data_IF_980523955605
#
_entry.id   IF_980523955605
#
_cell.length_a   1.000
_cell.length_b   1.000
_cell.length_c   1.000
_cell.angle_alpha   90.00
_cell.angle_beta   90.00
_cell.angle_gamma   90.00
#
_symmetry.space_group_name_H-M   'P 1'
#
loop_
_entity.id
_entity.type
_entity.pdbx_description
1 polymer ?
#
# COMPACT_ATOMS: atom_id res chain seq x y z
N UNK A 1 2.37 8.76 16.08
CA UNK A 1 1.42 8.02 15.50
C UNK A 1 2.16 6.48 15.38
N UNK A 2 1.36 5.91 15.20
CA UNK A 2 1.64 4.19 15.25
C UNK A 2 2.58 3.88 14.40
N UNK A 3 3.90 3.19 14.72
CA UNK A 3 4.72 2.18 13.77
C UNK A 3 4.51 0.84 13.84
N UNK A 4 5.22 0.59 12.92
CA UNK A 4 4.80 -0.71 12.31
C UNK A 4 5.77 -1.78 12.05
N UNK A 5 6.25 -2.48 11.79
CA UNK A 5 7.48 -3.62 11.49
C UNK A 5 7.10 -5.12 10.85
N UNK A 6 6.95 -5.19 9.53
CA UNK A 6 7.35 -6.50 8.70
C UNK A 6 8.84 -7.31 8.89
N UNK A 7 8.78 -8.17 8.99
CA UNK A 7 10.12 -8.98 9.01
C UNK A 7 9.88 -10.32 7.90
N UNK A 8 10.58 -10.53 7.02
CA UNK A 8 10.41 -11.69 5.77
C UNK A 8 11.62 -12.30 5.98
N UNK A 9 11.37 -13.32 5.98
CA UNK A 9 12.21 -14.51 5.90
C UNK A 9 12.70 -15.73 4.94
N UNK A 10 13.48 -15.54 4.34
CA UNK A 10 13.65 -17.02 2.82
C UNK A 10 14.91 -17.71 3.32
N UNK A 11 14.78 -18.98 3.13
CA UNK A 11 15.37 -20.26 3.74
C UNK A 11 16.88 -19.79 2.88
N UNK A 12 18.06 -19.84 3.40
CA UNK A 12 19.21 -19.52 2.06
C UNK A 12 19.00 -20.79 1.43
N UNK A 13 18.43 -21.93 1.47
CA UNK A 13 18.51 -23.13 0.28
C UNK A 13 17.16 -22.74 -0.98
N UNK A 14 16.52 -21.87 -0.76
CA UNK A 14 15.54 -21.47 -1.16
C UNK A 14 15.45 -19.85 -2.04
N UNK A 15 16.49 -19.07 -1.37
CA UNK A 15 16.50 -17.95 -1.70
C UNK A 15 17.22 -17.84 -3.27
N UNK A 16 17.75 -18.55 -4.03
CA UNK A 16 19.06 -18.84 -5.07
C UNK A 16 17.61 -19.18 -5.96
N UNK A 17 16.70 -20.06 -5.54
CA UNK A 17 15.27 -20.33 -7.02
C UNK A 17 14.54 -19.34 -7.06
N UNK A 18 13.91 -18.24 -5.80
CA UNK A 18 13.28 -17.37 -5.78
C UNK A 18 13.80 -16.27 -7.32
N UNK A 19 15.44 -16.41 -6.54
CA UNK A 19 16.20 -15.04 -7.09
C UNK A 19 16.36 -15.50 -8.86
N UNK A 20 16.32 -16.57 -9.31
CA UNK A 20 16.63 -17.49 -10.57
C UNK A 20 15.68 -17.58 -11.42
N UNK A 21 14.37 -17.34 -10.50
CA UNK A 21 12.99 -17.44 -11.53
C UNK A 21 12.54 -15.82 -11.20
N UNK A 22 13.49 -14.90 -11.03
CA UNK A 22 13.06 -13.46 -11.31
C UNK A 22 12.37 -12.84 -9.98
N UNK A 23 11.63 -13.67 -9.27
CA UNK A 23 10.88 -13.26 -8.32
C UNK A 23 11.22 -12.47 -7.40
N UNK A 24 10.27 -11.39 -6.92
CA UNK A 24 10.44 -9.70 -6.32
C UNK A 24 9.31 -10.11 -4.76
N UNK A 25 9.75 -9.84 -3.62
CA UNK A 25 8.53 -9.51 -2.74
C UNK A 25 8.12 -8.19 -3.00
N UNK A 26 7.01 -8.56 -2.92
CA UNK A 26 6.20 -7.61 -3.25
C UNK A 26 4.93 -7.21 -2.01
N UNK A 27 4.63 -5.83 -1.93
CA UNK A 27 3.94 -5.66 -0.81
C UNK A 27 2.47 -4.41 -1.70
N UNK A 28 1.56 -4.95 -1.38
CA UNK A 28 0.48 -3.76 -1.05
C UNK A 28 -0.79 -3.44 0.12
N UNK A 29 -0.86 -2.26 0.21
CA UNK A 29 -1.92 -2.09 1.31
C UNK A 29 -3.50 -1.47 0.37
N UNK A 30 -4.23 -1.99 1.24
CA UNK A 30 -5.73 -1.17 0.96
C UNK A 30 -5.98 -0.31 1.36
N UNK A 31 -6.54 0.50 0.67
CA UNK A 31 -7.51 1.58 0.90
C UNK A 31 -8.66 2.07 0.18
N UNK A 32 -9.85 2.54 1.43
CA UNK A 32 -11.26 1.97 1.13
C UNK A 32 -11.92 0.96 0.10
N UNK A 33 -11.28 -0.72 0.21
CA UNK A 33 -11.21 -1.27 -0.52
C UNK A 33 -10.61 -2.64 0.34
N UNK A 34 -11.22 -3.74 0.44
CA UNK A 34 -10.81 -4.82 1.04
C UNK A 34 -9.40 -5.08 0.74
N UNK A 35 -9.10 -5.08 -1.19
CA UNK A 35 -8.41 -5.65 -2.18
C UNK A 35 -7.32 -4.54 -1.89
N UNK A 36 -6.07 -4.15 -2.29
CA UNK A 36 -5.01 -3.27 -2.78
C UNK A 36 -5.37 -3.02 -4.36
N UNK A 37 -5.00 -2.05 -4.75
CA UNK A 37 -5.34 -1.81 -6.35
C UNK A 37 -3.61 -0.93 -6.71
N UNK A 38 -2.64 -0.87 -5.68
CA UNK A 38 -1.67 -0.36 -6.34
C UNK A 38 -0.63 -1.08 -5.57
N UNK A 39 0.82 -2.04 -6.08
CA UNK A 39 1.84 -1.93 -5.38
C UNK A 39 2.40 -0.91 -4.74
N UNK A 40 2.59 -0.71 -3.83
CA UNK A 40 3.61 -0.21 -3.00
C UNK A 40 4.92 -0.21 -2.81
N UNK A 41 5.61 -1.65 -2.61
CA UNK A 41 6.82 -2.13 -2.44
C UNK A 41 6.73 -3.35 -4.06
N UNK A 42 8.40 -3.27 -4.05
CA UNK A 42 8.59 -4.38 -5.11
C UNK A 42 10.03 -4.83 -4.75
N UNK A 43 10.49 -5.51 -4.04
CA UNK A 43 12.23 -6.14 -3.26
C UNK A 43 12.54 -6.88 -3.70
N UNK A 44 13.91 -6.79 -4.42
CA UNK A 44 14.50 -7.79 -4.27
C UNK A 44 14.54 -8.58 -3.13
N UNK A 45 14.49 -10.38 -3.01
CA UNK A 45 14.63 -10.96 -2.66
C UNK A 45 15.97 -11.36 -1.49
N UNK A 46 15.63 -11.33 -0.35
CA UNK A 46 17.49 -11.15 1.00
C UNK A 46 16.57 -12.63 2.07
N UNK A 47 17.74 -13.11 2.87
CA UNK A 47 17.32 -14.23 3.38
C UNK A 47 16.71 -13.16 4.43
N UNK A 48 16.80 -12.28 4.47
CA UNK A 48 16.16 -11.33 5.97
C UNK A 48 15.47 -10.27 5.05
N UNK A 49 14.10 -9.63 4.81
CA UNK A 49 14.24 -8.81 4.22
C UNK A 49 13.38 -7.59 5.67
N UNK A 50 13.50 -6.59 5.97
CA UNK A 50 12.68 -5.50 7.34
C UNK A 50 11.87 -4.58 6.19
N UNK A 51 10.75 -4.32 6.60
CA UNK A 51 10.18 -3.05 6.28
C UNK A 51 9.61 -2.85 7.55
N UNK A 52 9.37 -1.08 7.58
CA UNK A 52 9.14 -0.61 8.72
C UNK A 52 8.76 0.89 7.96
N UNK A 53 7.37 1.34 8.72
CA UNK A 53 6.85 2.39 8.35
C UNK A 53 6.02 3.28 9.71
N UNK A 54 5.73 4.46 9.81
CA UNK A 54 4.84 5.21 10.41
C UNK A 54 3.14 5.26 9.57
N UNK A 55 2.55 5.08 10.46
CA UNK A 55 0.65 5.29 9.80
C UNK A 55 0.79 7.27 9.56
N UNK A 56 1.36 7.83 8.28
CA UNK A 56 1.45 8.54 8.02
C UNK A 56 1.51 8.95 6.26
N UNK A 57 0.42 9.55 6.02
CA UNK A 57 0.13 9.52 4.49
C UNK A 57 0.33 10.99 3.94
N UNK A 58 0.85 11.09 2.12
CA UNK A 58 0.11 11.63 1.82
C UNK A 58 -0.67 11.77 1.14
N UNK A 59 -1.35 12.72 0.05
CA UNK A 59 -2.36 12.67 -0.94
C UNK A 59 -1.72 12.99 -1.98
N UNK A 60 -1.22 12.38 -3.25
CA UNK A 60 -0.73 12.51 -4.25
C UNK A 60 -2.29 13.18 -5.67
N UNK A 61 -1.87 13.56 -6.84
CA UNK A 61 -2.42 13.30 -7.94
C UNK A 61 -1.80 13.38 -8.93
N UNK A 62 -2.22 12.35 -10.26
CA UNK A 62 -1.63 12.06 -11.37
C UNK A 62 -2.96 12.08 -12.82
N UNK A 63 -2.22 11.88 -14.07
CA UNK A 63 -2.86 12.17 -15.14
C UNK A 63 -2.81 10.81 -15.85
N UNK A 64 -2.36 9.88 -15.05
CA UNK A 64 -2.22 8.39 -15.31
C UNK A 64 -3.55 8.04 -15.09
N UNK A 65 -3.95 7.14 -16.24
CA UNK A 65 -5.48 6.95 -16.02
C UNK A 65 -5.30 4.97 -14.77
N UNK A 66 -6.53 5.19 -14.39
CA UNK A 66 -6.68 3.86 -13.38
C UNK A 66 -6.67 2.62 -14.37
N UNK A 67 -5.66 1.66 -14.79
CA UNK A 67 -5.60 0.43 -15.82
C UNK A 67 -4.33 -0.12 -15.23
N UNK A 68 -4.80 -1.65 -15.60
CA UNK A 68 -3.85 -2.32 -14.91
C UNK A 68 -2.54 -2.25 -15.91
N UNK A 69 -1.43 -2.55 -14.72
CA UNK A 69 0.18 -2.88 -15.19
C UNK A 69 0.77 -1.19 -15.58
N UNK A 70 -0.36 0.05 -15.45
CA UNK A 70 0.27 1.08 -15.58
C UNK A 70 0.65 1.42 -14.15
N UNK A 71 2.16 2.50 -14.74
CA UNK A 71 2.86 2.66 -13.53
C UNK A 71 2.43 4.28 -13.03
N UNK A 72 2.13 4.64 -12.04
CA UNK A 72 1.87 5.67 -11.73
C UNK A 72 2.94 6.53 -12.00
N UNK A 73 2.77 7.99 -12.17
CA UNK A 73 4.03 9.24 -12.27
C UNK A 73 3.04 10.55 -11.45
N UNK A 74 3.46 10.99 -10.34
CA UNK A 74 2.87 11.87 -9.29
C UNK A 74 2.77 13.26 -10.11
N UNK A 75 1.76 13.82 -10.50
CA UNK A 75 1.92 15.40 -10.55
C UNK A 75 2.24 16.13 -9.62
N UNK A 76 1.55 15.95 -8.98
CA UNK A 76 1.60 16.78 -7.49
C UNK A 76 1.10 16.07 -6.27
N UNK A 77 1.67 16.14 -5.48
CA UNK A 77 1.84 15.66 -3.76
C UNK A 77 1.59 16.69 -2.71
N UNK A 78 0.84 16.55 -1.39
CA UNK A 78 0.56 17.27 -0.08
C UNK A 78 1.93 17.36 0.66
N UNK A 79 1.84 17.88 1.53
CA UNK A 79 3.22 17.46 2.44
C UNK A 79 2.50 15.85 3.47
N UNK A 80 3.50 15.52 3.79
CA UNK A 80 3.42 14.55 4.66
C UNK A 80 4.12 14.71 6.57
N UNK A 81 2.91 14.62 7.01
CA UNK A 81 1.65 14.11 7.50
C UNK A 81 0.42 14.89 6.34
N UNK A 82 -0.13 14.82 5.33
CA UNK A 82 -1.12 15.08 5.25
C UNK A 82 -3.02 15.41 6.92
N UNK A 83 -3.33 15.99 6.90
CA UNK A 83 -3.90 15.68 8.10
C UNK A 83 -5.22 14.92 7.85
N UNK A 84 -5.35 14.04 8.35
CA UNK A 84 -6.55 13.03 8.59
C UNK A 84 -7.81 13.72 9.33
N UNK A 85 -9.07 13.26 8.57
CA UNK A 85 -10.25 13.88 8.89
C UNK A 85 -10.38 15.41 8.08
N UNK A 86 -9.80 15.62 7.39
CA UNK A 86 -9.53 16.62 6.61
C UNK A 86 -9.65 16.96 4.86
N UNK A 87 -10.09 17.69 4.32
CA UNK A 87 -10.10 17.06 2.66
C UNK A 87 -8.97 18.38 2.08
N UNK A 88 -8.93 18.28 1.02
CA UNK A 88 -7.70 18.72 -0.09
C UNK A 88 -8.15 19.30 -1.29
N UNK A 89 -8.40 20.66 -1.61
CA UNK A 89 -8.87 20.72 -2.99
C UNK A 89 -7.39 20.41 -4.03
N UNK A 90 -7.43 19.78 -5.23
CA UNK A 90 -6.72 19.95 -6.06
C UNK A 90 -6.96 20.98 -7.32
N UNK A 91 -6.53 22.30 -7.49
CA UNK A 91 -6.70 23.39 -8.14
C UNK A 91 -6.05 23.83 -9.95
N UNK A 92 -6.79 24.28 -10.32
CA UNK A 92 -6.10 24.15 -11.73
C UNK A 92 -4.69 24.85 -11.62
N UNK A 93 -3.91 25.38 -10.62
CA UNK A 93 -2.11 25.53 -10.58
C UNK A 93 -1.85 24.61 -10.31
N UNK A 94 -2.37 22.89 -10.77
CA UNK A 94 -2.02 21.59 -10.17
C UNK A 94 -0.89 21.70 -8.51
N UNK A 95 -1.68 22.09 -7.93
CA UNK A 95 -0.99 22.30 -6.49
C UNK A 95 -2.58 21.73 -5.66
N UNK A 96 -2.22 21.43 -4.37
CA UNK A 96 -3.29 21.00 -3.07
C UNK A 96 -3.40 22.07 -2.26
N UNK A 97 -4.75 22.78 -2.46
CA UNK A 97 -5.17 23.21 -0.58
C UNK A 97 -5.85 22.41 0.10
N UNK A 98 -5.25 23.08 0.97
CA UNK A 98 -5.81 22.34 2.65
C UNK A 98 -4.65 22.65 3.84
N UNK A 99 -4.88 21.90 4.89
CA UNK A 99 -5.94 20.54 5.12
C UNK A 99 -7.38 21.74 4.78
N UNK A 100 -8.49 21.82 4.72
CA UNK A 100 -9.84 22.37 5.44
C UNK A 100 -10.82 21.18 6.09
N UNK A 101 -10.79 22.30 6.94
CA UNK A 101 -12.26 21.12 7.48
C UNK A 101 -13.65 21.71 7.19
N UNK A 102 -14.51 20.77 7.91
CA UNK A 102 -15.68 20.98 7.65
C UNK A 102 -16.50 20.08 6.05
N UNK A 103 -17.17 20.53 5.54
CA UNK A 103 -18.13 19.27 4.43
C UNK A 103 -18.92 19.17 5.17
N UNK A 104 -20.10 18.71 3.96
CA UNK A 104 -21.40 17.53 3.95
C UNK A 104 -21.30 16.57 3.19
N UNK A 105 -21.07 15.08 4.28
CA UNK A 105 -20.67 14.78 5.40
C UNK A 105 -19.62 15.59 5.80
N UNK A 106 -18.80 15.47 7.02
CA UNK A 106 -17.79 15.53 7.42
C UNK A 106 -16.98 14.46 7.13
N UNK A 107 -15.42 14.74 6.72
CA UNK A 107 -14.64 13.20 6.97
C UNK A 107 -14.11 12.75 8.07
N UNK A 108 -14.18 12.09 8.16
CA UNK A 108 -14.06 11.02 9.00
C UNK A 108 -12.79 10.75 9.75
N UNK A 109 -12.30 10.45 10.65
CA UNK A 109 -10.75 10.64 11.42
C UNK A 109 -10.37 9.22 10.73
N UNK A 110 -9.04 9.21 10.19
CA UNK A 110 -8.61 8.27 9.84
C UNK A 110 -8.73 8.17 8.60
N UNK A 111 -9.60 9.23 7.91
CA UNK A 111 -9.68 8.99 6.69
C UNK A 111 -9.35 10.76 5.89
N UNK A 112 -8.78 10.70 3.71
CA UNK A 112 -8.40 11.76 3.93
C UNK A 112 -9.55 11.84 2.53
N UNK A 113 -9.68 13.07 2.11
CA UNK A 113 -10.11 13.77 1.09
C UNK A 113 -9.89 14.43 -0.05
N UNK A 114 -9.89 14.02 -1.02
CA UNK A 114 -9.43 14.52 -2.51
C UNK A 114 -10.31 15.52 -3.10
N UNK A 115 -10.27 16.24 -3.42
CA UNK A 115 -11.17 17.17 -4.47
C UNK A 115 -10.84 17.63 -6.10
N UNK A 116 -11.23 16.99 -6.65
CA UNK A 116 -10.54 17.69 -8.32
C UNK A 116 -11.35 19.12 -8.41
N UNK A 117 -10.90 19.97 -8.43
CA UNK A 117 -11.16 21.53 -8.72
C UNK A 117 -10.75 21.74 -9.63
N UNK A 118 -10.03 20.78 -10.50
CA UNK A 118 -9.87 21.44 -12.22
C UNK A 118 -10.62 21.24 -13.03
N UNK A 119 -11.14 22.39 -13.87
CA UNK A 119 -11.93 21.99 -14.96
C UNK A 119 -11.95 21.25 -16.13
N UNK A 120 -13.46 20.40 -16.06
CA UNK A 120 -13.50 19.57 -17.23
C UNK A 120 -12.57 19.67 -18.63
N UNK A 121 -12.66 21.12 -18.97
CA UNK A 121 -11.79 21.50 -20.39
C UNK A 121 -10.24 20.63 -20.26
N UNK A 122 -9.58 21.07 -18.99
CA UNK A 122 -8.86 20.88 -19.00
C UNK A 122 -8.18 19.08 -18.32
N UNK A 123 -8.43 18.82 -17.66
CA UNK A 123 -8.26 17.37 -17.14
C UNK A 123 -9.76 16.39 -16.70
N UNK A 124 -10.46 16.48 -17.58
CA UNK A 124 -11.94 15.91 -17.74
C UNK A 124 -11.80 14.49 -16.02
N UNK A 125 -10.69 14.27 -16.21
CA UNK A 125 -11.01 12.85 -14.89
C UNK A 125 -8.91 13.05 -14.69
N UNK A 126 -8.91 13.20 -13.39
CA UNK A 126 -7.54 12.77 -12.68
C UNK A 126 -7.21 11.51 -11.59
N UNK A 127 -6.57 11.10 -12.11
CA UNK A 127 -6.16 9.64 -10.95
C UNK A 127 -5.49 10.59 -9.46
N UNK A 128 -6.13 10.04 -8.27
CA UNK A 128 -6.10 10.56 -7.18
C UNK A 128 -5.33 9.60 -5.92
N UNK A 129 -4.73 8.97 -4.99
CA UNK A 129 -4.25 8.09 -3.67
C UNK A 129 -3.67 8.65 -2.92
N UNK A 130 -3.22 7.90 -1.92
CA UNK A 130 -2.49 8.22 -0.93
C UNK A 130 -1.01 7.40 -1.94
N UNK A 131 0.28 7.84 -0.98
CA UNK A 131 1.44 7.88 -0.62
C UNK A 131 1.88 7.54 1.11
N UNK A 132 2.71 6.40 1.19
CA UNK A 132 3.23 6.23 2.61
C UNK A 132 4.95 6.33 2.25
N UNK A 133 5.69 6.42 3.32
CA UNK A 133 6.92 6.61 3.01
C UNK A 133 7.29 4.53 4.26
N UNK A 134 8.16 4.30 3.55
CA UNK A 134 8.65 3.46 4.21
C UNK A 134 10.19 3.40 4.40
N UNK A 135 10.98 2.45 5.64
CA UNK A 135 12.09 1.38 5.68
C UNK A 135 12.56 0.50 5.22
N UNK A 136 13.52 0.24 4.08
CA UNK A 136 13.54 -1.28 3.95
C UNK A 136 14.73 -1.00 3.92
N UNK A 137 15.27 -2.29 5.21
CA UNK A 137 16.76 -2.70 5.51
C UNK A 137 17.53 -1.31 5.88
N UNK A 138 16.58 -0.40 6.67
CA UNK A 138 17.05 0.78 6.66
C UNK A 138 17.61 1.79 6.01
N UNK A 139 16.96 1.00 4.52
CA UNK A 139 17.35 2.05 3.44
C UNK A 139 16.14 2.82 3.40
N UNK A 140 15.61 4.17 2.77
CA UNK A 140 14.03 4.77 2.74
C UNK A 140 13.52 4.47 1.80
N UNK A 141 12.43 4.44 1.34
CA UNK A 141 11.76 4.27 0.51
C UNK A 141 10.52 5.29 -0.15
N UNK A 142 10.83 6.37 -0.51
CA UNK A 142 10.21 7.76 -0.18
C UNK A 142 8.80 7.44 -1.07
N UNK A 143 7.52 7.88 -0.42
CA UNK A 143 6.44 8.48 -0.97
C UNK A 143 5.92 7.62 -1.97
N UNK A 144 5.59 6.39 -1.58
CA UNK A 144 5.42 5.63 -2.64
C UNK A 144 4.02 5.42 -2.59
N UNK A 145 2.77 5.99 -3.81
CA UNK A 145 1.56 5.36 -4.07
C UNK A 145 1.04 3.97 -3.56
N UNK A 146 -0.03 3.97 -2.86
CA UNK A 146 -0.53 3.07 -1.96
C UNK A 146 -1.83 2.56 -2.53
N UNK A 147 -2.49 3.55 -3.52
CA UNK A 147 -3.82 3.40 -4.11
C UNK A 147 -3.89 4.24 -4.94
N UNK A 148 -5.05 3.85 -6.12
CA UNK A 148 -5.27 4.72 -7.05
C UNK A 148 -7.08 4.82 -7.20
N UNK A 149 -7.80 6.24 -7.45
CA UNK A 149 -8.34 6.15 -7.50
C UNK A 149 -8.84 7.30 -8.73
N UNK A 150 -9.59 6.70 -10.15
CA UNK A 150 -10.02 8.13 -10.76
C UNK A 150 -11.59 8.89 -10.31
N UNK A 151 -10.85 10.18 -10.33
CA UNK A 151 -11.46 11.40 -10.16
C UNK A 151 -12.15 12.09 -11.03
N UNK A 152 -13.81 11.98 -11.28
CA UNK A 152 -13.76 13.09 -12.70
C UNK A 152 -13.80 14.77 -11.64
N UNK A 153 -13.80 15.77 -12.67
CA UNK A 153 -13.86 17.39 -12.28
C UNK A 153 -14.96 17.44 -11.63
N UNK A 154 -14.77 17.81 -10.61
CA UNK A 154 -15.59 18.66 -9.87
C UNK A 154 -15.82 17.90 -8.87
N UNK A 155 -15.85 16.06 -9.09
CA UNK A 155 -15.77 15.40 -7.89
C UNK A 155 -14.60 15.07 -6.60
N UNK A 156 -14.67 13.86 -5.96
CA UNK A 156 -13.50 13.64 -4.83
C UNK A 156 -13.82 12.15 -4.57
N UNK A 157 -12.37 11.93 -4.37
CA UNK A 157 -12.12 10.53 -3.68
C UNK A 157 -12.64 10.78 -2.04
N UNK A 158 -12.63 9.65 -1.22
CA UNK A 158 -12.84 9.75 -0.02
C UNK A 158 -11.94 8.32 0.40
N UNK A 159 -10.60 8.41 0.90
CA UNK A 159 -9.23 7.40 0.69
C UNK A 159 -9.57 7.12 2.52
N UNK A 160 -10.05 6.21 3.19
CA UNK A 160 -9.26 5.34 4.30
C UNK A 160 -8.33 4.10 4.07
N UNK A 161 -7.32 4.24 4.49
CA UNK A 161 -6.20 3.05 4.61
C UNK A 161 -6.52 2.18 5.27
N UNK A 162 -6.20 1.21 5.13
CA UNK A 162 -6.10 0.03 6.33
C UNK A 162 -4.91 -0.25 6.65
N UNK A 163 -4.75 -1.43 7.82
CA UNK A 163 -3.55 -0.81 8.46
C UNK A 163 -2.61 -2.21 7.94
N UNK A 164 -4.00 -3.62 6.90
CA UNK A 164 -3.16 -4.32 6.43
C UNK A 164 -2.37 -4.49 5.33
N UNK A 165 -1.04 -5.33 5.54
CA UNK A 165 -0.07 -5.55 4.19
C UNK A 165 -0.21 -7.02 3.60
N UNK A 166 -0.72 -6.74 2.20
CA UNK A 166 -0.69 -8.07 1.12
C UNK A 166 0.34 -8.50 0.91
N UNK A 167 0.84 -9.50 1.20
CA UNK A 167 2.74 -9.98 0.96
C UNK A 167 2.49 -11.00 -0.16
N UNK A 168 3.14 -11.15 -1.36
CA UNK A 168 3.41 -12.17 -2.18
C UNK A 168 4.63 -12.34 -3.01
N UNK A 169 4.96 -13.35 -3.62
CA UNK A 169 6.35 -13.47 -4.67
C UNK A 169 5.39 -12.79 -6.13
N UNK A 170 6.26 -12.34 -6.93
CA UNK A 170 5.73 -11.82 -8.15
C UNK A 170 6.95 -11.31 -9.22
N UNK A 171 7.06 -11.69 -10.26
CA UNK A 171 8.36 -11.00 -11.13
C UNK A 171 7.71 -10.09 -12.91
N UNK A 172 6.69 -9.60 -12.33
CA UNK A 172 6.14 -9.13 -13.46
C UNK A 172 5.63 -7.36 -13.34
N UNK A 173 5.23 -7.16 -11.86
CA UNK A 173 5.48 -5.94 -11.78
C UNK A 173 6.23 -5.39 -10.47
N UNK A 174 6.59 -3.72 -10.49
CA UNK A 174 7.25 -3.08 -10.01
C UNK A 174 6.31 -2.41 -9.60
N UNK A 175 6.86 -1.47 -8.05
CA UNK A 175 6.31 -0.58 -6.85
C UNK A 175 5.66 0.77 -7.67
N UNK A 176 4.88 0.85 -7.57
CA UNK A 176 3.92 2.37 -7.97
C UNK A 176 3.30 1.53 -9.54
N UNK A 177 2.99 0.31 -9.29
CA UNK A 177 2.17 -0.28 -10.90
C UNK A 177 0.90 -0.11 -10.31
N UNK A 178 -0.49 -0.05 -10.53
CA UNK A 178 -1.53 -0.02 -10.86
C UNK A 178 -1.93 -1.71 -11.10
N UNK A 179 -2.41 -2.17 -10.22
CA UNK A 179 -3.07 -3.71 -10.50
C UNK A 179 -5.11 -3.82 -10.06
N UNK A 180 -5.49 -4.77 -11.19
CA UNK A 180 -6.56 -5.18 -10.71
C UNK A 180 -7.36 -5.83 -10.12
N UNK A 181 -6.13 -6.66 -9.41
CA UNK A 181 -6.21 -8.14 -8.80
C UNK A 181 -4.88 -9.02 -8.24
N UNK A 182 -4.78 -9.54 -7.24
CA UNK A 182 -3.43 -10.01 -7.16
C UNK A 182 -3.52 -11.36 -7.69
N UNK A 183 -3.09 -11.68 -8.42
CA UNK A 183 -2.82 -12.84 -9.24
C UNK A 183 -1.90 -13.88 -8.13
N UNK A 184 -2.23 -14.96 -7.76
CA UNK A 184 -1.62 -16.08 -6.90
C UNK A 184 -1.91 -16.26 -5.89
N UNK A 185 -0.92 -16.78 -5.35
CA UNK A 185 -0.80 -16.84 -3.72
C UNK A 185 -0.45 -15.66 -3.04
N UNK A 186 -1.05 -15.48 -1.55
CA UNK A 186 -0.42 -13.82 -1.07
C UNK A 186 -0.91 -14.44 0.24
N UNK A 187 0.10 -13.50 1.20
CA UNK A 187 -0.72 -13.81 2.37
C UNK A 187 -0.84 -12.31 3.15
N UNK A 188 -2.19 -11.82 4.29
CA UNK A 188 -2.43 -11.05 4.99
C UNK A 188 -1.87 -10.82 6.08
N UNK A 189 -0.50 -9.78 6.56
CA UNK A 189 -0.67 -9.48 7.26
C UNK A 189 -1.34 -8.34 8.44
N UNK A 190 -1.96 -8.78 9.49
CA UNK A 190 -3.02 -7.61 9.95
C UNK A 190 -1.90 -7.30 11.47
N UNK A 191 -2.09 -5.40 10.87
CA UNK A 191 -1.87 -4.80 11.80
C UNK A 191 -2.52 -4.05 12.75
N UNK A 192 -2.12 -3.70 13.84
CA UNK A 192 -3.29 -2.85 14.68
C UNK A 192 -3.22 -2.85 16.28
N UNK A 193 -4.27 -2.52 16.96
CA UNK A 193 -4.83 -2.87 18.58
C UNK A 193 -3.04 -3.02 18.95
N UNK A 194 -2.36 -3.61 19.31
CA UNK A 194 -1.58 -4.54 20.29
C UNK A 194 -0.34 -5.12 19.18
N UNK A 195 -0.69 -5.49 17.91
CA UNK A 195 0.43 -6.08 16.62
C UNK A 195 1.08 -5.06 16.24
N UNK A 196 2.09 -4.56 16.55
CA UNK A 196 2.77 -3.47 15.83
C UNK A 196 4.13 -4.25 15.20
N UNK A 197 4.31 -5.68 15.31
CA UNK A 197 5.77 -6.36 14.99
C UNK A 197 5.35 -7.53 14.63
N UNK A 198 5.32 -8.42 12.83
CA UNK A 198 4.95 -9.25 12.20
C UNK A 198 6.21 -9.65 11.68
N UNK A 199 6.93 -11.52 11.88
CA UNK A 199 7.89 -11.96 11.26
C UNK A 199 6.74 -13.15 10.38
N UNK A 200 7.24 -13.20 9.27
CA UNK A 200 6.52 -14.01 8.14
C UNK A 200 8.01 -14.50 7.65
N UNK A 201 8.12 -16.05 7.14
CA UNK A 201 8.95 -17.04 6.67
C UNK A 201 8.43 -17.49 4.87
N UNK A 202 8.68 -17.58 4.12
CA UNK A 202 8.28 -18.17 3.07
C UNK A 202 8.42 -19.58 3.14
N UNK A 203 7.59 -20.61 2.97
CA UNK A 203 6.60 -21.79 2.53
C UNK A 203 7.00 -22.00 1.40
N UNK A 204 8.10 -22.76 0.76
CA UNK A 204 7.90 -23.02 -0.64
C UNK A 204 6.90 -24.03 -1.24
N UNK A 205 6.76 -24.91 -0.51
CA UNK A 205 5.33 -25.68 -0.67
C UNK A 205 3.96 -25.01 -1.22
N UNK A 206 3.75 -24.30 -0.04
CA UNK A 206 2.98 -23.45 -0.25
C UNK A 206 2.31 -22.16 -1.15
N UNK A 207 4.09 -21.61 -1.63
CA UNK A 207 4.39 -20.51 -2.18
C UNK A 207 3.66 -19.14 -1.69
N UNK A 208 3.73 -19.23 -0.33
CA UNK A 208 3.13 -17.77 -0.04
C UNK A 208 4.25 -17.95 1.64
N UNK A 209 3.92 -16.48 2.27
CA UNK A 209 4.62 -16.00 3.78
C UNK A 209 3.87 -16.67 4.53
N UNK A 210 4.08 -17.84 5.61
CA UNK A 210 3.39 -17.72 6.69
C UNK A 210 4.49 -17.12 8.04
N UNK A 211 3.46 -17.74 9.03
CA UNK A 211 3.74 -16.70 10.27
C UNK A 211 5.49 -17.99 11.22
N UNK A 212 6.06 -17.08 11.07
CA UNK A 212 7.46 -17.63 11.77
C UNK A 212 7.47 -18.20 13.28
N UNK A 213 6.34 -17.63 13.38
CA UNK A 213 6.56 -18.28 15.30
C UNK A 213 5.37 -19.61 14.86
N UNK A 214 6.25 -20.43 15.85
CA UNK A 214 5.74 -21.82 15.84
C UNK A 214 4.33 -22.02 16.68
N UNK A 215 3.35 -22.85 15.71
CA UNK A 215 2.13 -23.22 17.08
C UNK A 215 2.35 -23.70 18.33
N UNK A 216 2.02 -22.85 19.25
CA UNK A 216 2.31 -23.98 20.97
C UNK A 216 2.92 -22.67 21.57
N UNK A 217 3.16 -21.91 21.39
CA UNK A 217 3.68 -20.70 22.05
C UNK A 217 2.15 -19.54 22.56
N UNK A 218 2.30 -19.77 23.65
CA UNK A 218 0.81 -18.98 24.12
C UNK A 218 1.31 -17.22 23.47
N UNK A 219 0.41 -17.14 22.58
CA UNK A 219 0.54 -15.51 21.54
C UNK A 219 -0.41 -14.62 22.33
N UNK A 220 0.32 -14.17 22.95
CA UNK A 220 -0.43 -12.55 23.04
C UNK A 220 -0.53 -11.35 22.05
N UNK A 221 0.58 -12.06 20.67
CA UNK A 221 0.14 -11.03 20.13
C UNK A 221 0.94 -12.08 18.65
N UNK A 222 0.21 -12.29 17.95
CA UNK A 222 0.46 -13.17 16.10
C UNK A 222 -0.34 -11.84 15.69
N UNK A 223 -0.26 -11.44 14.79
CA UNK A 223 -1.37 -10.74 13.88
C UNK A 223 -1.94 -12.20 13.02
N UNK A 224 -3.11 -11.96 12.67
CA UNK A 224 -3.34 -13.18 12.38
C UNK A 224 -3.41 -13.18 10.27
N UNK A 225 -2.61 -13.99 10.36
CA UNK A 225 -2.05 -14.17 8.98
C UNK A 225 -2.80 -14.93 8.33
N UNK A 226 -4.03 -14.41 7.11
CA UNK A 226 -4.74 -14.61 6.44
C UNK A 226 -3.69 -15.39 5.17
N UNK A 227 -3.89 -16.71 4.82
CA UNK A 227 -3.43 -17.33 3.96
C UNK A 227 -4.73 -17.31 2.87
N UNK A 228 -4.56 -17.24 1.56
CA UNK A 228 -5.91 -16.98 0.36
C UNK A 228 -4.86 -18.00 -0.77
N UNK A 229 -4.92 -18.75 -0.42
CA UNK A 229 -4.10 -19.81 -1.80
C UNK A 229 -5.71 -20.35 -2.58
N UNK A 230 -6.08 -20.71 -3.55
CA UNK A 230 -6.69 -21.11 -4.55
C UNK A 230 -7.12 -23.15 -4.18
N UNK A 231 -8.22 -23.12 -3.87
CA UNK A 231 -8.55 -24.63 -3.43
C UNK A 231 -9.00 -25.21 -5.31
N UNK A 232 -7.62 -26.20 -4.83
CA UNK A 232 -7.54 -27.36 -6.08
C UNK A 232 -8.85 -28.21 -6.07
#
# INVERSE_FOLDING_TARGET
>A
MPSYRLQLLIDPKDLPIVKTAGQRITLAKPVSAASPNVIWQSIDPFTSTEISWEEQYGIYCSTVAVSDGATITKMSETEIPAQDGSYYSFTPATVFNGPMSGGSPPVARGSYKAINDVPYSAYPVLTFGLTQTAMINQQPADRKPISATSVLATQSALMTPFTNIYVWLQSNFKSETIITQITGNHSVAKFGGAVDNITLKYDPNLGVFVSATPKGVLEHDSGLVQINAPLF
#
